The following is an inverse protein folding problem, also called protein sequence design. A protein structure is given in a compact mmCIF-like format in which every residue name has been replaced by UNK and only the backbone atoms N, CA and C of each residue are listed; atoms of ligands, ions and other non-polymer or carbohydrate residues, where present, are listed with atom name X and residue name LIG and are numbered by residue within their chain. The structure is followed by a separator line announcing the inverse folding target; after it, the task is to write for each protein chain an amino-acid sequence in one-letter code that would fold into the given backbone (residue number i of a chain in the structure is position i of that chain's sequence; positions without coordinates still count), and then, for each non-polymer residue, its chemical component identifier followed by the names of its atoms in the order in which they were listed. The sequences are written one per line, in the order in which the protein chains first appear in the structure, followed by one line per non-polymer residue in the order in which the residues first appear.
data_IF_786642149629
#
_entry.id   IF_786642149629
#
_cell.length_a   1.000
_cell.length_b   1.000
_cell.length_c   1.000
_cell.angle_alpha   90.00
_cell.angle_beta   90.00
_cell.angle_gamma   90.00
#
_symmetry.space_group_name_H-M   'P 1'
#
loop_
_entity.id
_entity.type
_entity.pdbx_description
1 polymer ?
#
# COMPACT_ATOMS: atom_id res chain seq x y z
N UNK A 1 -8.48 -16.89 -10.99
CA UNK A 1 -7.74 -16.02 -10.36
C UNK A 1 -8.04 -16.14 -8.96
N UNK A 2 -7.43 -16.76 -7.43
CA UNK A 2 -8.05 -17.15 -6.05
C UNK A 2 -8.31 -15.51 -5.87
N UNK A 3 -9.13 -14.91 -5.28
CA UNK A 3 -9.33 -13.37 -4.72
C UNK A 3 -8.98 -13.46 -2.99
N UNK A 4 -8.61 -13.27 -2.21
CA UNK A 4 -8.32 -12.94 -0.68
C UNK A 4 -10.26 -13.24 -0.15
N UNK A 5 -10.55 -13.49 0.93
CA UNK A 5 -11.94 -13.18 0.87
C UNK A 5 -12.09 -11.95 2.04
N UNK A 6 -12.95 -11.03 1.50
CA UNK A 6 -13.04 -9.62 2.03
C UNK A 6 -13.71 -9.85 3.70
N UNK A 7 -14.44 -10.83 3.93
CA UNK A 7 -15.00 -10.80 5.00
C UNK A 7 -13.92 -11.71 6.86
N UNK A 8 -12.51 -11.85 5.75
CA UNK A 8 -11.35 -12.42 6.35
C UNK A 8 -10.33 -11.19 6.76
N UNK A 9 -10.21 -10.12 5.46
CA UNK A 9 -9.95 -9.03 5.95
C UNK A 9 -10.25 -8.12 6.07
N UNK A 10 -11.59 -8.05 7.10
CA UNK A 10 -12.26 -7.11 7.38
C UNK A 10 -12.97 -7.96 9.04
N UNK A 11 -12.54 -9.03 9.22
CA UNK A 11 -12.14 -9.93 10.75
C UNK A 11 -10.92 -9.54 11.19
N UNK A 12 -10.03 -9.23 10.23
CA UNK A 12 -8.49 -9.16 10.42
C UNK A 12 -8.44 -7.66 11.15
N UNK A 13 -9.16 -6.45 10.39
CA UNK A 13 -9.28 -5.06 10.47
C UNK A 13 -9.80 -5.23 12.23
N UNK A 14 -10.96 -5.62 11.95
CA UNK A 14 -11.40 -5.61 13.91
C UNK A 14 -10.52 -6.72 14.99
N UNK A 15 -10.15 -6.89 14.19
CA UNK A 15 -8.68 -7.95 15.48
C UNK A 15 -7.62 -6.82 15.87
N UNK A 16 -7.48 -6.05 14.96
CA UNK A 16 -6.10 -4.91 15.11
C UNK A 16 -6.49 -3.88 15.76
N UNK A 17 -8.06 -3.42 15.24
CA UNK A 17 -8.56 -2.42 16.12
C UNK A 17 -8.59 -2.85 17.57
N UNK A 18 -8.94 -3.76 17.84
CA UNK A 18 -9.19 -4.49 19.51
C UNK A 18 -7.81 -4.18 19.89
N UNK A 19 -7.14 -4.71 19.13
CA UNK A 19 -5.58 -5.07 19.92
C UNK A 19 -4.72 -3.51 20.37
N UNK A 20 -5.36 -2.73 18.88
CA UNK A 20 -4.53 -1.31 19.30
C UNK A 20 -5.45 -0.68 20.47
N UNK A 21 -6.90 -0.83 20.79
CA UNK A 21 -7.32 -0.46 21.97
C UNK A 21 -7.59 -1.10 23.39
N UNK A 22 -7.47 -2.09 23.51
CA UNK A 22 -6.78 -2.66 24.63
C UNK A 22 -4.87 -2.12 25.04
N UNK A 23 -4.41 -2.24 24.32
CA UNK A 23 -2.47 -1.70 24.09
C UNK A 23 -2.46 -0.28 24.53
N UNK A 24 -3.51 0.33 24.45
CA UNK A 24 -3.77 2.03 24.51
C UNK A 24 -3.30 2.99 23.24
N UNK A 25 -2.87 2.29 22.29
CA UNK A 25 -1.91 2.78 20.91
C UNK A 25 -2.80 3.57 20.35
N UNK A 26 -3.94 3.78 20.52
CA UNK A 26 -5.14 4.35 19.90
C UNK A 26 -5.30 5.85 20.86
N UNK A 27 -4.81 5.87 21.83
CA UNK A 27 -4.87 7.46 23.09
C UNK A 27 -3.23 7.81 23.00
N UNK A 28 -3.31 8.97 23.64
CA UNK A 28 -2.21 9.37 24.00
C UNK A 28 -2.01 10.54 22.79
N UNK A 29 -0.53 11.07 22.70
CA UNK A 29 0.23 11.83 21.65
C UNK A 29 -0.21 10.96 20.41
N UNK A 30 -1.02 11.63 19.85
CA UNK A 30 -1.03 10.73 17.87
C UNK A 30 0.23 11.14 17.22
N UNK A 31 1.10 12.27 17.62
CA UNK A 31 1.72 12.14 16.56
C UNK A 31 3.39 11.29 17.03
N UNK A 32 3.49 11.15 18.41
CA UNK A 32 4.47 9.90 18.25
C UNK A 32 4.08 8.49 18.20
N UNK A 33 2.77 8.28 18.28
CA UNK A 33 1.58 7.39 17.89
C UNK A 33 2.15 6.92 16.56
N UNK A 34 2.06 8.18 15.26
CA UNK A 34 2.68 7.77 13.90
C UNK A 34 3.92 7.65 13.81
N UNK A 35 4.85 8.18 14.67
CA UNK A 35 6.23 8.18 14.70
C UNK A 35 6.34 6.18 14.77
N UNK A 36 6.01 5.97 15.73
CA UNK A 36 6.00 4.80 16.35
C UNK A 36 5.57 3.96 15.05
N UNK A 37 4.60 4.06 14.39
CA UNK A 37 3.58 3.26 13.24
C UNK A 37 4.59 3.04 12.28
N UNK A 38 5.22 4.29 12.31
CA UNK A 38 6.66 4.37 10.59
C UNK A 38 8.16 3.52 10.94
N UNK A 39 8.08 3.38 12.51
CA UNK A 39 8.85 2.56 12.91
C UNK A 39 8.81 1.00 12.80
N UNK A 40 7.89 0.53 13.29
CA UNK A 40 7.35 -0.73 12.88
C UNK A 40 6.80 -1.32 11.81
N UNK A 41 6.46 -0.50 10.57
CA UNK A 41 6.10 -0.83 9.46
C UNK A 41 7.65 -0.72 8.66
N UNK A 42 8.60 0.32 9.24
CA UNK A 42 9.78 -0.19 8.82
C UNK A 42 10.64 -1.03 9.52
N UNK A 43 10.50 -1.87 10.47
CA UNK A 43 10.98 -3.21 11.01
C UNK A 43 10.14 -4.10 10.31
N UNK A 44 9.12 -4.64 10.05
CA UNK A 44 8.49 -5.43 9.43
C UNK A 44 8.80 -5.41 8.11
N UNK A 45 9.08 -4.17 7.14
CA UNK A 45 9.50 -4.64 5.58
C UNK A 45 11.09 -4.85 6.10
N UNK A 46 12.20 -4.30 6.94
CA UNK A 46 13.21 -5.24 6.79
C UNK A 46 13.29 -6.54 7.30
N UNK A 47 12.53 -7.09 7.86
CA UNK A 47 12.20 -8.63 7.87
C UNK A 47 11.53 -9.43 6.63
N UNK A 48 10.94 -8.84 6.47
CA UNK A 48 10.48 -9.55 5.04
C UNK A 48 11.61 -9.43 3.64
N UNK A 49 12.49 -8.18 3.98
CA UNK A 49 13.56 -8.22 3.16
C UNK A 49 14.84 -9.34 3.47
N UNK A 50 14.97 -9.57 4.52
CA UNK A 50 16.14 -10.24 5.09
C UNK A 50 15.53 -11.64 5.13
N UNK A 51 14.22 -12.24 5.01
CA UNK A 51 13.75 -13.64 4.45
C UNK A 51 14.22 -13.89 2.92
N UNK A 52 13.36 -12.65 2.37
CA UNK A 52 14.21 -13.02 1.31
C UNK A 52 15.40 -12.74 0.55
N UNK A 53 16.26 -11.94 1.22
CA UNK A 53 17.80 -12.04 0.66
C UNK A 53 18.65 -13.51 1.29
N UNK A 54 17.56 -14.39 2.24
CA UNK A 54 18.58 -15.47 2.79
C UNK A 54 17.51 -16.66 1.93
N UNK A 55 16.72 -16.25 1.20
CA UNK A 55 16.13 -17.55 0.32
C UNK A 55 16.95 -17.18 -0.62
N UNK A 56 17.17 -16.48 -1.13
CA UNK A 56 18.36 -16.07 -2.48
C UNK A 56 19.77 -16.98 -2.39
N UNK A 57 20.39 -16.80 -1.15
CA UNK A 57 21.23 -17.19 -0.90
C UNK A 57 21.68 -18.36 -0.46
N UNK A 58 20.70 -18.98 -0.06
CA UNK A 58 20.62 -20.77 0.20
C UNK A 58 20.50 -21.80 -0.90
N UNK A 59 21.17 -22.37 -1.41
CA UNK A 59 21.08 -23.40 -2.71
C UNK A 59 20.77 -24.37 -2.16
N UNK A 60 20.56 -24.62 -0.56
CA UNK A 60 19.98 -25.98 -0.19
C UNK A 60 18.27 -25.82 -0.35
N UNK A 61 17.45 -27.07 -1.20
CA UNK A 61 15.74 -26.57 -0.92
C UNK A 61 15.42 -27.00 0.59
N UNK A 62 16.37 -27.64 1.21
CA UNK A 62 15.76 -27.76 2.94
C UNK A 62 15.32 -26.86 3.48
N UNK A 63 15.89 -25.63 3.44
CA UNK A 63 15.38 -24.27 3.84
C UNK A 63 14.45 -23.16 3.38
N UNK A 64 14.10 -23.68 1.82
CA UNK A 64 13.47 -22.93 1.24
C UNK A 64 12.26 -22.66 1.71
N UNK A 65 11.46 -23.87 2.70
CA UNK A 65 9.73 -23.67 3.34
C UNK A 65 10.04 -22.76 4.78
N UNK A 66 11.10 -22.84 5.27
CA UNK A 66 10.77 -21.73 6.79
C UNK A 66 11.33 -20.28 6.23
N UNK A 67 12.43 -19.67 4.49
CA UNK A 67 11.78 -18.34 4.23
C UNK A 67 10.50 -18.30 3.97
N UNK A 68 10.32 -19.22 3.27
CA UNK A 68 8.17 -18.52 2.54
C UNK A 68 7.66 -18.53 3.73
N UNK A 69 7.47 -19.52 4.97
CA UNK A 69 6.68 -19.00 6.26
C UNK A 69 7.10 -17.68 6.88
N UNK A 70 8.32 -17.03 7.20
CA UNK A 70 8.98 -16.07 7.09
C UNK A 70 8.56 -14.48 6.21
N UNK A 71 8.61 -15.38 4.87
CA UNK A 71 7.80 -14.00 4.01
C UNK A 71 6.87 -14.27 4.23
N UNK A 72 5.73 -15.18 4.24
CA UNK A 72 4.50 -15.00 4.35
C UNK A 72 4.07 -14.35 5.87
N UNK A 73 4.77 -14.19 7.13
CA UNK A 73 4.23 -13.94 8.11
C UNK A 73 4.87 -12.15 7.91
N UNK A 74 6.14 -11.56 7.76
CA UNK A 74 6.32 -10.07 7.56
C UNK A 74 5.25 -9.71 6.47
N UNK A 75 4.74 -10.55 5.15
CA UNK A 75 3.76 -9.44 4.70
C UNK A 75 2.71 -9.75 5.68
N UNK A 76 2.09 -10.67 6.43
CA UNK A 76 0.99 -10.38 7.52
C UNK A 76 0.89 -9.50 8.49
N UNK A 77 2.51 -9.18 8.93
CA UNK A 77 2.67 -8.41 10.30
C UNK A 77 3.21 -6.73 9.85
N UNK A 78 3.28 -6.61 7.94
CA UNK A 78 3.09 -5.27 7.11
C UNK A 78 1.76 -4.87 6.95
N UNK A 79 0.93 -5.72 6.76
CA UNK A 79 -0.68 -5.72 6.89
C UNK A 79 -1.48 -4.71 8.02
N UNK A 80 -0.72 -5.60 9.45
CA UNK A 80 -1.64 -5.55 10.74
C UNK A 80 -0.88 -4.05 11.36
N UNK A 81 0.21 -3.97 11.14
CA UNK A 81 0.86 -2.28 11.59
C UNK A 81 0.30 -1.42 10.42
N UNK A 82 0.54 -1.25 9.71
CA UNK A 82 0.08 -0.63 8.32
C UNK A 82 -1.75 -0.24 8.58
N UNK A 83 -2.61 -1.11 9.27
CA UNK A 83 -3.73 -1.10 9.42
C UNK A 83 -4.07 -0.43 10.68
N UNK A 84 -3.03 -0.16 11.48
CA UNK A 84 -2.65 0.53 13.25
C UNK A 84 -2.61 1.36 12.86
N UNK A 85 -1.57 1.92 11.87
CA UNK A 85 -1.36 3.41 11.40
C UNK A 85 -2.36 3.87 10.67
N UNK A 86 -3.16 3.35 9.69
CA UNK A 86 -4.99 3.90 9.54
C UNK A 86 -5.60 4.38 10.43
N UNK A 87 -5.66 2.98 11.75
CA UNK A 87 -6.44 3.65 12.57
C UNK A 87 -6.16 4.67 13.89
N UNK A 88 -5.01 5.06 13.53
CA UNK A 88 -4.52 6.32 14.26
C UNK A 88 -4.91 7.63 14.25
N UNK A 89 -4.40 7.13 12.37
CA UNK A 89 -4.78 8.68 11.82
C UNK A 89 -6.35 8.86 11.62
N UNK A 90 -7.04 7.60 11.43
CA UNK A 90 -8.56 8.07 11.78
C UNK A 90 -8.67 8.46 13.13
N UNK A 91 -8.20 8.38 14.12
CA UNK A 91 -8.18 8.81 15.66
C UNK A 91 -8.03 9.92 15.27
N UNK A 92 -6.98 10.63 14.83
CA UNK A 92 -6.51 12.14 14.78
C UNK A 92 -7.28 12.41 13.80
N UNK A 93 -8.84 12.20 13.32
CA UNK A 93 -9.56 13.16 12.75
C UNK A 93 -9.21 13.08 11.04
N UNK A 94 -8.30 12.24 10.58
CA UNK A 94 -8.60 11.99 9.14
C UNK A 94 -9.24 11.26 9.07
N UNK A 95 -9.76 11.56 7.41
CA UNK A 95 -11.21 10.78 6.68
C UNK A 95 -10.52 9.72 5.77
N UNK A 96 -9.97 8.70 6.63
CA UNK A 96 -9.09 8.00 6.03
C UNK A 96 -10.08 6.61 5.11
N UNK A 97 -11.08 6.06 5.38
CA UNK A 97 -12.04 5.67 4.44
C UNK A 97 -12.22 6.36 3.04
N UNK A 98 -12.37 7.31 3.03
CA UNK A 98 -12.28 8.08 1.50
C UNK A 98 -11.25 8.17 1.00
N UNK A 99 -10.49 8.00 1.85
CA UNK A 99 -8.95 8.58 1.38
C UNK A 99 -7.95 7.17 0.36
N UNK A 100 -8.80 6.00 1.17
CA UNK A 100 -8.68 4.31 0.73
C UNK A 100 -9.36 4.24 -0.81
N UNK A 101 -10.51 5.23 -0.83
CA UNK A 101 -11.14 4.62 -1.52
C UNK A 101 -10.76 5.69 -2.87
N UNK A 102 -10.42 6.78 -2.57
CA UNK A 102 -9.89 7.88 -3.64
C UNK A 102 -8.26 7.24 -4.04
N UNK A 103 -7.82 6.65 -3.66
CA UNK A 103 -6.35 6.17 -3.54
C UNK A 103 -6.38 4.51 -4.26
N UNK A 104 -7.59 3.76 -4.26
CA UNK A 104 -7.89 2.93 -5.06
C UNK A 104 -8.63 3.13 -6.37
N UNK A 105 -8.99 4.04 -6.39
CA UNK A 105 -10.03 4.63 -7.56
C UNK A 105 -8.73 4.99 -8.58
N UNK A 106 -8.26 6.10 -8.10
CA UNK A 106 -7.07 6.61 -8.73
C UNK A 106 -5.91 5.79 -9.40
N UNK A 107 -5.95 4.62 -8.73
CA UNK A 107 -4.68 3.55 -8.79
C UNK A 107 -5.30 2.80 -10.38
N UNK A 108 -6.51 3.11 -10.52
CA UNK A 108 -7.04 1.99 -11.35
C UNK A 108 -7.22 2.88 -12.56
N UNK A 109 -7.30 4.08 -12.61
CA UNK A 109 -6.75 5.45 -13.69
C UNK A 109 -5.30 4.81 -14.24
N UNK A 110 -4.63 4.19 -13.52
CA UNK A 110 -3.46 3.81 -14.49
C UNK A 110 -3.65 2.91 -15.73
N UNK A 111 -4.81 2.52 -15.64
CA UNK A 111 -5.20 1.27 -17.00
C UNK A 111 -6.89 2.03 -17.40
N UNK A 112 -6.35 2.99 -18.55
CA UNK A 112 -7.45 3.44 -19.27
C UNK A 112 -8.54 2.42 -19.91
N UNK A 113 -9.18 2.62 -20.57
CA UNK A 113 -10.36 1.67 -21.51
C UNK A 113 -9.88 2.20 -22.81
N UNK A 114 -9.34 3.96 -22.98
CA UNK A 114 -8.85 4.10 -24.22
C UNK A 114 -7.69 4.52 -23.93
N UNK A 115 -6.74 4.48 -25.27
CA UNK A 115 -5.76 5.27 -25.54
C UNK A 115 -5.91 5.95 -26.80
N UNK A 116 -5.78 7.15 -26.96
CA UNK A 116 -5.88 8.22 -28.20
C UNK A 116 -4.91 7.54 -29.11
N UNK A 117 -5.26 7.49 -30.94
CA UNK A 117 -4.10 7.22 -31.20
C UNK A 117 -2.75 8.02 -31.26
N UNK A 118 -2.40 9.31 -31.10
CA UNK A 118 -1.63 10.29 -31.10
C UNK A 118 -0.79 9.67 -30.13
N UNK A 119 -1.03 9.19 -28.84
CA UNK A 119 -0.47 8.59 -27.54
C UNK A 119 0.34 7.91 -27.48
N UNK A 120 0.07 6.68 -28.64
CA UNK A 120 1.09 5.37 -28.85
C UNK A 120 2.32 5.82 -29.40
N UNK A 121 2.43 6.84 -30.09
CA UNK A 121 3.61 6.98 -30.61
C UNK A 121 4.47 7.84 -29.15
N UNK A 122 3.81 8.52 -28.67
CA UNK A 122 4.33 9.28 -27.32
C UNK A 122 5.06 8.07 -26.50
N UNK A 123 4.35 6.67 -26.40
CA UNK A 123 4.55 5.93 -25.44
C UNK A 123 5.92 5.12 -25.90
N UNK A 124 5.79 4.92 -27.69
CA UNK A 124 7.08 3.67 -27.94
C UNK A 124 8.22 4.63 -27.59
N UNK A 125 7.89 5.82 -28.09
CA UNK A 125 9.33 6.98 -28.41
C UNK A 125 9.88 7.29 -27.16
N UNK A 126 9.00 6.66 -26.07
CA UNK A 126 9.63 6.74 -24.33
C UNK A 126 9.77 5.78 -23.86
N UNK A 127 9.64 4.23 -24.88
CA UNK A 127 10.08 2.94 -24.24
C UNK A 127 9.15 1.91 -23.71
N UNK A 128 7.68 2.75 -23.95
CA UNK A 128 6.69 2.27 -23.21
C UNK A 128 5.67 1.24 -24.07
N UNK A 129 5.80 -0.09 -23.59
CA UNK A 129 4.52 -0.32 -23.86
C UNK A 129 3.31 -0.69 -23.84
N UNK A 130 2.38 -0.43 -24.63
CA UNK A 130 0.82 -0.79 -24.37
C UNK A 130 0.64 -1.91 -24.72
N UNK A 131 -0.31 -2.34 -24.10
CA UNK A 131 -1.02 -3.79 -23.90
C UNK A 131 -2.50 -3.58 -23.96
N UNK A 132 -3.50 -4.66 -24.21
CA UNK A 132 -4.54 -4.69 -23.97
C UNK A 132 -5.12 -5.81 -23.08
N UNK A 133 -5.50 -5.60 -21.81
CA UNK A 133 -6.35 -6.30 -21.20
C UNK A 133 -7.47 -7.07 -21.79
N UNK A 134 -7.95 -7.91 -22.41
CA UNK A 134 -9.00 -8.55 -22.95
C UNK A 134 -10.46 -8.60 -21.84
N UNK A 135 -9.43 -9.36 -20.94
CA UNK A 135 -10.75 -9.59 -20.07
C UNK A 135 -11.20 -8.67 -19.03
N UNK A 136 -10.40 -7.38 -19.21
CA UNK A 136 -11.34 -6.26 -18.09
C UNK A 136 -11.40 -4.59 -19.23
N UNK A 137 -10.87 -4.86 -20.45
CA UNK A 137 -11.13 -4.40 -21.53
C UNK A 137 -10.22 -3.27 -21.03
N UNK A 138 -8.90 -2.78 -20.39
CA UNK A 138 -8.45 -1.85 -20.02
C UNK A 138 -7.14 -2.35 -21.01
N UNK A 139 -6.20 -0.69 -20.98
CA UNK A 139 -4.91 -0.81 -21.32
C UNK A 139 -3.86 -0.88 -20.21
N UNK A 140 -2.52 -1.74 -20.37
CA UNK A 140 -1.71 -1.32 -19.76
C UNK A 140 -0.73 -0.88 -19.77
N UNK A 141 0.18 0.06 -19.83
CA UNK A 141 1.30 0.67 -20.16
C UNK A 141 2.48 0.25 -18.98
N UNK A 142 3.59 0.14 -19.26
CA UNK A 142 4.36 -0.57 -19.01
C UNK A 142 5.98 -0.49 -19.48
N UNK A 143 7.22 -0.36 -18.47
CA UNK A 143 8.29 -0.04 -19.10
C UNK A 143 9.39 -1.20 -19.25
N UNK A 144 10.45 -1.05 -19.54
CA UNK A 144 11.45 -2.68 -19.67
C UNK A 144 11.92 -3.34 -18.68
N UNK A 145 11.24 -2.71 -17.01
CA UNK A 145 11.62 -3.48 -15.89
C UNK A 145 10.02 -4.19 -15.80
N UNK A 146 8.73 -4.14 -16.30
CA UNK A 146 7.52 -4.55 -16.23
C UNK A 146 6.86 -3.92 -15.88
N UNK A 147 7.22 -2.76 -14.89
CA UNK A 147 6.40 -1.39 -14.12
C UNK A 147 5.57 -0.81 -14.49
N UNK A 148 3.93 -0.79 -14.06
CA UNK A 148 3.40 -0.27 -15.24
C UNK A 148 3.46 1.31 -14.64
N UNK A 149 3.27 1.87 -15.81
CA UNK A 149 3.59 3.27 -15.88
C UNK A 149 1.96 4.22 -16.12
N UNK A 150 2.14 5.33 -15.29
CA UNK A 150 0.86 6.40 -15.51
C UNK A 150 0.59 6.63 -17.08
N UNK A 151 -0.39 6.68 -17.29
CA UNK A 151 -1.10 7.36 -18.59
C UNK A 151 -0.87 9.18 -18.86
N UNK A 152 -0.52 9.34 -20.06
CA UNK A 152 0.09 10.85 -20.29
C UNK A 152 -0.61 11.55 -19.75
N UNK A 153 -2.47 11.71 -19.56
CA UNK A 153 -3.23 12.64 -19.15
C UNK A 153 -3.33 12.02 -17.55
N UNK A 154 -2.58 11.28 -16.86
CA UNK A 154 -2.95 10.62 -15.07
C UNK A 154 -2.73 12.29 -14.20
N UNK A 155 -4.10 12.28 -13.96
CA UNK A 155 -4.14 12.72 -12.36
C UNK A 155 -3.98 12.55 -11.13
N UNK A 156 -3.23 13.04 -10.42
CA UNK A 156 -2.80 12.46 -8.89
C UNK A 156 -3.55 12.79 -7.66
N UNK A 157 -3.91 11.58 -7.34
CA UNK A 157 -5.17 11.89 -6.33
C UNK A 157 -4.95 13.04 -5.19
N UNK A 158 -5.95 13.88 -5.35
CA UNK A 158 -5.69 14.79 -4.27
C UNK A 158 -6.78 14.21 -2.68
N UNK A 159 -5.97 14.68 -1.77
CA UNK A 159 -6.36 14.20 -0.07
C UNK A 159 -6.50 15.41 0.56
N UNK A 160 -6.31 16.88 0.33
CA UNK A 160 -6.24 17.51 1.18
C UNK A 160 -7.17 17.96 2.38
N UNK A 161 -8.30 18.03 1.15
CA UNK A 161 -9.81 17.74 2.25
C UNK A 161 -10.15 16.75 3.16
N UNK A 162 -9.03 15.96 3.56
CA UNK A 162 -9.70 14.62 4.12
C UNK A 162 -8.58 14.84 5.34
N UNK A 163 -7.55 15.39 5.42
CA UNK A 163 -6.54 16.27 6.36
C UNK A 163 -7.10 17.15 7.49
N UNK A 164 -7.23 16.85 8.98
CA UNK A 164 -7.62 17.38 9.76
C UNK A 164 -6.76 19.08 9.62
N UNK A 165 -7.09 20.44 9.78
CA UNK A 165 -6.45 21.75 9.75
C UNK A 165 -5.32 21.65 10.74
N UNK A 166 -5.39 21.17 11.64
CA UNK A 166 -4.77 21.04 12.78
C UNK A 166 -3.75 20.38 13.29
N UNK A 167 -3.42 19.35 12.42
CA UNK A 167 -2.87 17.34 12.91
C UNK A 167 -0.98 17.99 13.54
N UNK A 168 -0.61 18.85 12.80
CA UNK A 168 0.89 19.50 12.94
C UNK A 168 0.50 20.87 13.84
N UNK A 169 0.14 21.44 14.22
CA UNK A 169 -0.45 22.63 14.55
C UNK A 169 0.25 22.72 15.93
N UNK A 170 0.46 21.13 16.64
CA UNK A 170 0.48 20.86 17.86
C UNK A 170 2.40 20.95 17.83
N UNK A 171 3.09 20.60 17.11
CA UNK A 171 4.82 20.40 16.98
C UNK A 171 5.80 21.79 16.63
N UNK A 172 4.84 22.95 16.72
CA UNK A 172 5.51 23.96 16.15
C UNK A 172 5.87 24.64 17.35
N UNK A 173 5.36 23.90 18.67
CA UNK A 173 4.80 24.76 20.15
C UNK A 173 5.77 23.85 21.30
N UNK A 174 6.94 22.70 21.03
CA UNK A 174 7.43 22.00 21.63
C UNK A 174 8.91 22.12 22.02
#
# INVERSE_FOLDING_TARGET
MNKIDSNAIAAAFDSVHEFNDISGQLQGDMVKGVDLSLSLIWEEYQESLDALEKAYQDDSQTFLRDYEEELLDGACDLFVVTMGFLQKLKVAGFNVEEALMRVCKNNMEKFPTVIPPQDYNWYENNGLTVTRNAEYGRFVIKDSNMKTRKPVDFQPVVLVDLVPATFFEGLSNG
#
